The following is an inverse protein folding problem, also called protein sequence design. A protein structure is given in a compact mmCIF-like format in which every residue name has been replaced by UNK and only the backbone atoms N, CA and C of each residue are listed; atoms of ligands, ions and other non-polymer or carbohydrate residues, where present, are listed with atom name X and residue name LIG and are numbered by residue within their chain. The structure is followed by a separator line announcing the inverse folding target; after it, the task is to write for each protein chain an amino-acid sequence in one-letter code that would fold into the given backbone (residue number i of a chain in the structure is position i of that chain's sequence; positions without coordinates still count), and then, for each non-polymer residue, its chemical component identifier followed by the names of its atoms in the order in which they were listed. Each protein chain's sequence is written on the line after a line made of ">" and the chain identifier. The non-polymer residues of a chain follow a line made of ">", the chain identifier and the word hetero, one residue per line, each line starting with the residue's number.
data_IF_352554971297
#
_entry.id   IF_352554971297
#
_cell.length_a   1.000
_cell.length_b   1.000
_cell.length_c   1.000
_cell.angle_alpha   90.00
_cell.angle_beta   90.00
_cell.angle_gamma   90.00
#
_symmetry.space_group_name_H-M   'P 1'
#
loop_
_entity.id
_entity.type
_entity.pdbx_description
1 polymer ?
#
# COMPACT_ATOMS: atom_id res chain seq x y z
N UNK A 1 1.57 -10.62 15.41
CA UNK A 1 1.40 -8.83 15.05
C UNK A 1 0.94 -8.59 13.83
N UNK A 2 0.23 -8.08 13.35
CA UNK A 2 -0.44 -7.50 12.21
C UNK A 2 -0.53 -5.72 12.15
N UNK A 3 0.32 -5.37 11.66
CA UNK A 3 0.31 -3.71 11.48
C UNK A 3 -0.56 -2.92 10.06
N UNK A 4 -1.47 -2.42 10.55
CA UNK A 4 -1.72 -1.33 8.61
C UNK A 4 -0.98 -0.05 8.85
N UNK A 5 0.04 -0.26 7.73
CA UNK A 5 0.05 1.24 7.40
C UNK A 5 -1.08 2.14 6.77
N UNK A 6 -1.96 2.64 7.30
CA UNK A 6 -2.70 3.77 6.33
C UNK A 6 -2.52 5.06 5.88
N UNK A 7 -2.29 5.55 4.41
CA UNK A 7 -2.02 6.45 4.02
C UNK A 7 -3.64 7.42 3.83
N UNK A 8 -3.21 8.77 4.50
CA UNK A 8 -4.81 9.51 4.84
C UNK A 8 -4.38 10.67 4.02
N UNK A 9 -4.87 11.27 2.92
CA UNK A 9 -5.36 12.30 2.63
C UNK A 9 -6.47 13.01 2.89
N UNK A 10 -6.42 14.25 3.16
CA UNK A 10 -7.35 15.21 4.26
C UNK A 10 -8.75 14.98 3.96
N UNK A 11 -9.32 14.83 2.79
CA UNK A 11 -11.10 13.81 2.58
C UNK A 11 -10.96 12.61 3.28
N UNK A 12 -9.84 12.27 3.60
CA UNK A 12 -10.34 10.75 4.20
C UNK A 12 -10.10 10.76 5.68
N UNK A 13 -10.09 12.17 6.13
CA UNK A 13 -9.78 12.08 8.05
C UNK A 13 -10.94 11.81 8.94
N UNK A 14 -11.87 12.10 8.32
CA UNK A 14 -12.98 11.54 9.29
C UNK A 14 -13.51 10.50 9.24
N UNK A 15 -13.02 9.51 8.36
CA UNK A 15 -13.31 8.21 7.94
C UNK A 15 -12.49 7.39 9.26
N UNK A 16 -10.77 7.85 9.08
CA UNK A 16 -9.96 7.50 9.90
C UNK A 16 -10.02 7.46 11.22
N UNK A 17 -10.60 8.99 11.87
CA UNK A 17 -11.23 9.44 13.23
C UNK A 17 -12.16 8.46 13.68
N UNK A 18 -13.20 7.65 12.91
CA UNK A 18 -14.44 6.97 13.25
C UNK A 18 -13.45 5.11 13.35
N UNK A 19 -12.73 5.16 12.10
CA UNK A 19 -11.87 4.26 12.34
C UNK A 19 -11.34 4.05 13.96
N UNK A 20 -10.64 4.79 14.50
CA UNK A 20 -9.52 5.05 15.30
C UNK A 20 -10.57 4.68 16.58
N UNK A 21 -11.99 5.87 16.35
CA UNK A 21 -12.54 5.43 17.52
C UNK A 21 -13.12 4.05 18.36
N UNK A 22 -13.68 3.34 16.95
CA UNK A 22 -13.97 2.30 16.97
C UNK A 22 -12.67 1.09 17.32
N UNK A 23 -11.47 1.25 16.78
CA UNK A 23 -10.36 0.63 17.43
C UNK A 23 -10.37 0.75 18.79
N UNK A 24 -10.31 1.70 19.26
CA UNK A 24 -9.79 2.23 20.56
C UNK A 24 -10.38 1.35 22.03
N UNK A 25 -12.03 1.53 21.18
CA UNK A 25 -12.94 1.05 22.01
C UNK A 25 -13.06 -0.40 21.70
N UNK A 26 -12.06 -1.34 20.70
CA UNK A 26 -11.87 -2.73 20.99
C UNK A 26 -10.77 -2.89 21.64
N UNK A 27 -10.69 -3.88 22.44
CA UNK A 27 -9.68 -4.32 23.31
C UNK A 27 -9.06 -5.64 22.08
N UNK A 28 -9.44 -6.37 21.67
CA UNK A 28 -9.36 -7.42 20.51
C UNK A 28 -8.91 -6.85 19.39
N UNK A 29 -9.53 -5.45 19.01
CA UNK A 29 -8.67 -5.05 17.88
C UNK A 29 -7.17 -4.70 18.17
N UNK A 30 -7.21 -3.68 19.44
CA UNK A 30 -5.75 -3.47 19.77
C UNK A 30 -4.87 -4.77 20.24
N UNK A 31 -5.52 -5.59 20.69
CA UNK A 31 -4.24 -6.86 21.18
C UNK A 31 -3.68 -7.73 19.48
N UNK A 32 -4.99 -7.46 17.97
CA UNK A 32 -4.75 -8.18 17.09
C UNK A 32 -3.84 -7.43 15.95
N UNK A 33 -3.80 -5.88 16.46
CA UNK A 33 -2.71 -5.28 15.32
C UNK A 33 -2.23 -3.63 15.91
N UNK A 34 -1.70 -3.30 15.59
CA UNK A 34 -1.43 -1.92 15.86
C UNK A 34 -1.21 -0.66 14.62
N UNK A 35 -1.82 0.15 15.28
CA UNK A 35 -2.14 1.29 14.24
C UNK A 35 -0.99 2.15 13.81
N UNK A 36 -0.67 1.90 12.13
CA UNK A 36 0.27 3.38 11.91
C UNK A 36 -0.28 4.19 10.84
N UNK A 37 -0.22 4.99 10.83
CA UNK A 37 -0.83 6.46 9.75
C UNK A 37 0.20 7.16 9.56
N UNK A 38 0.39 6.67 7.60
CA UNK A 38 1.49 7.61 7.34
C UNK A 38 1.29 9.49 7.07
N UNK A 39 1.76 9.84 7.35
CA UNK A 39 2.19 11.64 7.05
C UNK A 39 2.29 12.15 6.27
N UNK A 40 2.35 13.69 5.17
CA UNK A 40 3.55 13.79 4.07
C UNK A 40 4.68 14.57 5.25
N UNK A 41 3.90 15.31 6.07
CA UNK A 41 4.83 16.02 7.18
C UNK A 41 4.52 16.03 8.42
N UNK A 42 5.20 16.93 9.22
CA UNK A 42 4.71 17.76 10.32
C UNK A 42 3.17 18.40 10.59
N UNK A 43 3.22 19.73 9.36
CA UNK A 43 1.89 20.28 9.26
C UNK A 43 0.84 19.31 8.85
N UNK A 44 0.61 18.09 8.14
CA UNK A 44 -0.69 17.17 8.19
C UNK A 44 -0.70 16.71 9.19
N UNK A 45 0.02 15.74 10.18
CA UNK A 45 0.15 15.44 11.29
C UNK A 45 -0.78 16.01 12.46
N UNK A 46 -0.23 17.85 12.06
CA UNK A 46 -0.44 18.92 13.41
C UNK A 46 -2.41 19.27 13.06
N UNK A 47 -2.58 18.90 11.40
CA UNK A 47 -3.93 19.00 11.35
C UNK A 47 -4.84 18.14 11.20
N UNK A 48 -4.31 16.97 11.45
CA UNK A 48 -4.82 15.24 11.57
C UNK A 48 -5.31 15.33 13.07
N UNK A 49 -4.43 15.93 13.92
CA UNK A 49 -4.26 15.96 15.36
C UNK A 49 -5.16 17.10 15.87
N UNK A 50 -5.33 17.89 15.14
CA UNK A 50 -6.33 19.16 15.61
C UNK A 50 -7.30 18.81 15.26
N UNK A 51 -8.25 18.07 13.57
CA UNK A 51 -9.70 17.40 13.49
C UNK A 51 -9.88 15.92 14.07
N UNK A 52 -9.04 15.50 14.48
CA UNK A 52 -9.57 14.51 15.11
C UNK A 52 -9.64 14.82 16.75
N UNK A 53 -8.91 15.65 17.53
CA UNK A 53 -9.18 15.84 18.77
C UNK A 53 -11.15 16.87 18.45
N UNK A 54 -11.48 17.11 17.54
CA UNK A 54 -12.30 17.87 17.37
C UNK A 54 -13.51 16.82 17.30
N UNK A 55 -13.50 16.41 16.51
CA UNK A 55 -13.91 15.81 15.40
C UNK A 55 -14.94 14.22 16.72
N UNK A 56 -13.69 13.58 16.83
CA UNK A 56 -13.48 11.72 17.53
C UNK A 56 -12.56 12.19 18.87
N UNK A 57 -13.31 13.18 19.75
CA UNK A 57 -12.30 13.54 21.26
C UNK A 57 -12.26 12.65 22.16
N UNK A 58 -12.88 10.77 21.89
CA UNK A 58 -12.75 9.59 22.61
C UNK A 58 -11.31 9.25 22.30
N UNK A 59 -10.84 9.40 21.13
CA UNK A 59 -9.86 8.69 20.59
C UNK A 59 -8.40 9.16 21.39
N UNK A 60 -7.50 7.95 22.04
CA UNK A 60 -6.07 8.65 22.65
C UNK A 60 -5.69 8.81 21.81
N UNK A 61 -4.43 9.77 22.20
CA UNK A 61 -2.73 9.73 20.79
C UNK A 61 -2.48 8.28 21.32
N UNK A 62 -1.97 7.53 22.12
CA UNK A 62 -1.70 5.85 21.87
C UNK A 62 -1.97 5.10 21.62
N UNK A 63 -3.50 5.28 20.67
CA UNK A 63 -4.12 4.15 19.98
C UNK A 63 -3.44 4.04 18.71
N UNK A 64 -2.70 5.19 18.10
CA UNK A 64 -1.96 4.71 17.14
C UNK A 64 -0.45 5.43 16.79
N UNK A 65 0.29 5.38 15.81
CA UNK A 65 1.57 5.77 15.65
C UNK A 65 1.83 6.59 14.92
N UNK A 66 2.07 7.90 14.56
CA UNK A 66 2.30 8.59 13.53
C UNK A 66 3.76 8.27 12.97
N UNK A 67 3.37 8.14 11.19
CA UNK A 67 4.92 7.74 10.93
C UNK A 67 4.99 8.87 9.71
N UNK A 68 5.75 9.84 9.82
CA UNK A 68 6.08 11.17 9.11
C UNK A 68 7.26 10.58 7.56
N UNK A 69 7.08 10.66 6.95
CA UNK A 69 7.15 10.36 5.42
C UNK A 69 8.28 11.29 4.97
N UNK A 70 8.07 12.97 5.37
CA UNK A 70 8.75 13.90 5.06
C UNK A 70 9.14 14.31 3.64
N UNK A 71 7.67 14.52 3.16
CA UNK A 71 7.76 14.49 1.62
C UNK A 71 7.47 16.18 1.24
N UNK A 72 8.70 16.37 0.14
CA UNK A 72 9.00 17.54 -0.42
C UNK A 72 8.68 18.22 -1.75
N UNK A 73 8.05 19.23 -2.01
CA UNK A 73 8.45 19.47 -3.59
C UNK A 73 9.73 18.92 -4.51
N UNK A 74 11.08 19.22 -3.63
CA UNK A 74 12.21 18.37 -4.54
C UNK A 74 12.07 16.92 -4.80
N UNK A 75 11.97 15.93 -3.52
CA UNK A 75 11.18 14.54 -3.67
C UNK A 75 10.46 14.46 -4.80
N UNK A 76 9.21 14.79 -4.85
CA UNK A 76 8.16 14.80 -5.72
C UNK A 76 8.89 15.23 -6.72
N UNK A 77 9.26 16.16 -7.21
CA UNK A 77 9.95 16.46 -8.85
C UNK A 77 11.25 15.44 -8.92
N UNK A 78 11.80 14.96 -8.11
CA UNK A 78 12.95 13.40 -8.18
C UNK A 78 12.11 12.52 -8.58
N UNK A 79 10.98 12.11 -8.38
CA UNK A 79 10.34 11.14 -8.30
C UNK A 79 9.64 11.34 -9.95
N UNK A 80 9.97 12.32 -10.38
CA UNK A 80 9.31 12.77 -11.55
C UNK A 80 7.92 13.22 -11.34
N UNK A 81 7.30 13.14 -10.38
CA UNK A 81 6.21 14.03 -10.17
C UNK A 81 5.73 15.57 -10.21
N UNK A 82 4.98 16.37 -10.85
CA UNK A 82 4.66 17.55 -10.33
C UNK A 82 3.80 17.96 -9.29
N UNK A 83 4.42 18.79 -8.47
CA UNK A 83 3.65 19.29 -7.12
C UNK A 83 2.37 19.92 -7.24
N UNK A 84 2.52 20.76 -8.04
CA UNK A 84 1.41 21.09 -8.31
C UNK A 84 0.10 20.59 -9.32
N UNK A 85 0.81 19.25 -9.64
CA UNK A 85 -0.44 18.70 -10.59
C UNK A 85 -1.49 17.82 -9.74
N UNK A 86 -2.22 17.04 -10.33
CA UNK A 86 -2.81 15.90 -9.69
C UNK A 86 -2.30 14.65 -9.22
N UNK A 87 -1.34 14.98 -8.17
CA UNK A 87 -0.32 13.58 -7.60
C UNK A 87 -0.96 13.09 -6.49
N UNK A 88 -2.11 13.17 -5.85
CA UNK A 88 -2.41 13.41 -4.96
C UNK A 88 -2.76 11.08 -4.82
N UNK A 89 -3.06 10.86 -5.58
CA UNK A 89 -3.36 9.16 -5.63
C UNK A 89 -2.39 8.54 -5.33
N UNK A 90 -1.12 8.94 -6.75
CA UNK A 90 0.51 8.61 -6.31
C UNK A 90 0.67 8.86 -5.26
N UNK A 91 1.25 9.89 -4.57
CA UNK A 91 1.66 9.61 -3.39
C UNK A 91 0.63 8.99 -2.22
N UNK A 92 -0.50 8.83 -2.36
CA UNK A 92 -1.30 8.01 -1.24
C UNK A 92 -0.47 6.57 -1.41
N UNK A 93 -0.94 5.76 -2.81
CA UNK A 93 -0.70 4.71 -3.14
C UNK A 93 1.62 4.49 -2.70
N UNK A 94 1.71 5.43 -3.06
CA UNK A 94 3.29 5.77 -2.40
C UNK A 94 3.32 5.68 -0.61
N UNK A 95 2.51 6.14 -0.16
CA UNK A 95 2.36 6.44 1.27
C UNK A 95 2.16 5.02 2.07
N UNK A 96 1.41 4.41 1.11
CA UNK A 96 0.82 2.89 2.09
C UNK A 96 2.52 2.07 1.63
N UNK A 97 3.46 2.64 0.76
CA UNK A 97 4.38 1.18 0.76
C UNK A 97 5.44 2.03 1.70
N UNK A 98 5.56 2.98 1.86
CA UNK A 98 6.08 3.81 2.69
C UNK A 98 5.82 3.43 4.37
N UNK A 99 4.30 2.86 4.28
CA UNK A 99 4.28 2.40 5.92
C UNK A 99 4.72 0.93 5.49
N UNK A 100 4.96 0.24 4.58
CA UNK A 100 5.16 -0.98 4.58
C UNK A 100 7.11 -0.94 5.09
N UNK A 101 7.35 -0.03 3.99
CA UNK A 101 9.09 -0.15 4.89
C UNK A 101 9.23 0.42 5.91
N UNK A 102 8.24 1.22 6.37
CA UNK A 102 8.89 1.58 7.84
C UNK A 102 8.57 0.16 9.30
N UNK A 103 7.54 -0.70 8.65
CA UNK A 103 6.89 -1.82 9.38
C UNK A 103 7.87 -2.78 9.22
N UNK A 104 8.89 -2.64 8.00
CA UNK A 104 10.17 -3.95 7.94
C UNK A 104 11.26 -2.72 8.83
N UNK A 105 11.75 -1.95 8.81
CA UNK A 105 12.71 -1.02 9.48
C UNK A 105 12.62 -1.02 11.24
N UNK A 106 11.37 -1.52 11.38
CA UNK A 106 10.99 -2.03 13.33
C UNK A 106 12.04 -3.09 13.77
N UNK A 107 12.94 -3.94 12.30
CA UNK A 107 14.01 -4.79 12.75
C UNK A 107 12.95 -6.09 13.46
N UNK A 108 13.33 -6.64 15.10
CA UNK A 108 13.18 -7.53 15.63
C UNK A 108 11.72 -7.15 16.56
N UNK A 109 11.03 -5.61 16.14
CA UNK A 109 10.06 -5.59 16.71
C UNK A 109 8.62 -5.88 15.41
N UNK A 110 9.17 -5.63 14.00
CA UNK A 110 8.33 -5.50 13.15
C UNK A 110 7.21 -6.89 12.97
N UNK A 111 6.16 -6.84 12.50
CA UNK A 111 5.10 -7.68 12.28
C UNK A 111 5.61 -8.22 11.29
N UNK A 112 4.81 -9.85 11.18
CA UNK A 112 4.91 -10.70 10.05
C UNK A 112 4.38 -10.33 9.06
N UNK A 113 3.30 -9.76 9.05
CA UNK A 113 2.59 -8.94 8.23
C UNK A 113 1.86 -7.13 8.44
N UNK A 114 1.95 -6.90 7.09
CA UNK A 114 1.38 -5.32 7.29
C UNK A 114 -0.07 -5.03 6.67
N UNK A 115 -0.76 -4.63 6.64
CA UNK A 115 -2.09 -4.44 6.03
C UNK A 115 -2.09 -3.00 5.29
N UNK A 116 -2.00 -3.50 3.70
CA UNK A 116 -2.33 -1.74 3.14
C UNK A 116 -3.72 -1.36 3.07
N UNK A 117 -4.22 -0.32 4.50
CA UNK A 117 -5.59 0.20 4.30
C UNK A 117 -6.21 1.17 3.55
N UNK A 118 -7.15 1.06 2.78
CA UNK A 118 -7.42 2.56 3.03
C UNK A 118 -8.20 3.10 4.26
N UNK A 119 -8.41 4.15 4.28
CA UNK A 119 -9.32 4.77 5.88
C UNK A 119 -10.38 4.36 5.61
N UNK A 120 -11.35 4.10 4.53
CA UNK A 120 -12.57 3.98 4.12
C UNK A 120 -12.92 2.72 4.80
N UNK A 121 -11.69 1.51 4.73
CA UNK A 121 -11.72 0.20 4.78
C UNK A 121 -12.40 -0.04 6.14
N UNK A 122 -13.50 -0.33 6.75
CA UNK A 122 -14.24 -1.12 8.03
C UNK A 122 -14.03 -2.54 7.90
N UNK A 123 -13.19 -3.02 8.71
CA UNK A 123 -11.95 -4.36 9.09
C UNK A 123 -12.88 -5.63 9.28
N UNK A 124 -14.11 -4.67 10.55
CA UNK A 124 -14.90 -5.48 10.71
C UNK A 124 -15.51 -4.92 12.06
N UNK A 125 -17.01 -5.12 12.58
CA UNK A 125 -17.94 -3.97 12.92
C UNK A 125 -17.73 -4.18 14.83
N UNK A 126 -18.17 -3.00 15.32
CA UNK A 126 -18.07 -2.71 16.85
C UNK A 126 -18.87 -4.13 17.80
N UNK A 127 -19.46 -4.92 17.13
CA UNK A 127 -19.95 -6.61 17.36
C UNK A 127 -18.66 -7.04 17.74
N UNK A 128 -17.95 -7.15 16.88
CA UNK A 128 -17.06 -8.22 16.59
C UNK A 128 -16.29 -7.82 17.75
N UNK A 129 -15.94 -7.10 18.99
CA UNK A 129 -15.55 -6.67 19.89
C UNK A 129 -15.24 -7.53 21.48
N UNK A 130 -15.96 -8.85 21.75
CA UNK A 130 -15.96 -9.87 22.20
C UNK A 130 -15.32 -10.72 22.43
N UNK A 131 -15.26 -11.96 23.51
CA UNK A 131 -14.45 -13.25 23.33
C UNK A 131 -14.97 -14.01 22.03
N UNK A 132 -13.61 -14.58 21.30
CA UNK A 132 -13.59 -15.22 20.32
C UNK A 132 -14.08 -14.57 19.23
N UNK A 133 -13.98 -13.33 18.75
CA UNK A 133 -14.33 -12.64 17.59
C UNK A 133 -13.48 -12.68 16.70
N UNK A 134 -13.49 -12.01 15.42
CA UNK A 134 -13.00 -11.83 14.11
C UNK A 134 -11.23 -11.31 14.31
N UNK A 135 -11.54 -9.90 15.55
CA UNK A 135 -10.35 -9.63 15.72
C UNK A 135 -9.36 -10.71 16.00
N UNK A 136 -9.61 -11.52 16.92
CA UNK A 136 -8.91 -12.65 17.96
C UNK A 136 -8.18 -13.78 16.64
N UNK A 137 -9.09 -13.67 15.48
CA UNK A 137 -8.48 -14.67 14.31
C UNK A 137 -8.16 -13.78 13.57
N UNK A 138 -7.62 -12.64 13.22
CA UNK A 138 -6.83 -11.82 12.22
C UNK A 138 -5.85 -12.28 11.79
N UNK A 139 -4.92 -12.82 12.84
CA UNK A 139 -3.68 -13.16 12.00
C UNK A 139 -3.45 -14.35 11.64
N UNK A 140 -4.29 -15.31 12.27
CA UNK A 140 -4.59 -16.79 11.58
C UNK A 140 -5.44 -17.13 10.34
N UNK A 141 -6.07 -16.32 10.20
CA UNK A 141 -6.75 -15.58 8.57
C UNK A 141 -6.05 -15.16 7.60
N UNK A 142 -4.50 -14.54 8.23
CA UNK A 142 -4.07 -13.58 7.44
C UNK A 142 -2.97 -15.21 7.23
N UNK A 143 -2.55 -15.73 8.31
CA UNK A 143 -1.42 -17.15 7.62
C UNK A 143 -2.01 -17.88 6.79
N UNK A 144 -3.47 -18.22 7.07
CA UNK A 144 -4.38 -19.44 6.53
C UNK A 144 -4.71 -18.82 4.91
N UNK A 145 -4.72 -17.79 4.80
CA UNK A 145 -4.93 -17.13 3.53
C UNK A 145 -3.55 -16.98 2.85
N UNK A 146 -2.36 -16.54 3.29
CA UNK A 146 -1.19 -16.73 2.83
C UNK A 146 -0.72 -18.32 2.66
N UNK A 147 -0.54 -19.29 3.47
CA UNK A 147 -0.66 -20.42 2.99
C UNK A 147 -1.26 -21.28 1.81
N UNK A 148 -2.89 -20.74 1.92
CA UNK A 148 -3.19 -21.60 0.81
C UNK A 148 -3.22 -20.39 -0.52
N UNK A 149 -1.96 -19.65 -0.29
CA UNK A 149 -1.78 -19.40 -1.97
C UNK A 149 -2.94 -18.50 -2.10
N UNK A 150 -4.14 -18.28 -1.20
CA UNK A 150 -4.78 -17.26 -1.64
C UNK A 150 -5.07 -16.35 -2.47
N UNK A 151 -5.54 -15.84 -3.80
CA UNK A 151 -5.05 -13.97 -4.27
C UNK A 151 -6.95 -13.51 -3.75
N UNK A 152 -7.36 -13.19 -2.75
CA UNK A 152 -8.77 -12.46 -2.89
C UNK A 152 -8.74 -11.50 -3.71
N UNK A 153 -9.19 -11.57 -4.75
CA UNK A 153 -9.36 -10.97 -5.53
C UNK A 153 -10.59 -11.02 -6.27
N UNK A 154 -11.59 -10.38 -6.66
CA UNK A 154 -13.04 -9.83 -7.70
C UNK A 154 -12.49 -9.58 -8.95
N UNK A 155 -13.76 -10.00 -10.01
CA UNK A 155 -13.28 -9.93 -11.26
C UNK A 155 -13.55 -7.95 -10.92
N UNK A 156 -13.21 -7.35 -11.57
CA UNK A 156 -13.88 -5.91 -12.00
C UNK A 156 -14.83 -5.88 -13.26
N UNK A 157 -15.75 -5.47 -13.07
CA UNK A 157 -16.98 -5.18 -13.84
C UNK A 157 -16.37 -4.59 -15.34
N UNK A 158 -16.56 -5.68 -16.38
CA UNK A 158 -16.42 -5.25 -17.70
C UNK A 158 -17.11 -4.30 -18.19
N UNK A 159 -18.61 -4.19 -18.03
CA UNK A 159 -19.82 -3.64 -18.56
C UNK A 159 -20.00 -2.18 -17.76
N UNK A 160 -19.41 -1.96 -16.43
CA UNK A 160 -19.62 -0.33 -16.47
C UNK A 160 -18.23 0.10 -16.72
N UNK A 161 -19.37 1.26 -17.32
CA UNK A 161 -18.39 2.10 -17.44
C UNK A 161 -18.23 3.28 -16.44
N UNK A 162 -17.17 3.86 -16.14
CA UNK A 162 -17.29 4.36 -14.75
C UNK A 162 -15.92 5.92 -14.41
N UNK A 163 -15.14 5.41 -15.37
CA UNK A 163 -13.85 6.04 -15.71
C UNK A 163 -13.39 7.01 -16.57
N UNK A 164 -13.82 8.19 -16.71
CA UNK A 164 -13.08 9.27 -17.51
C UNK A 164 -11.47 9.30 -17.80
N UNK A 165 -11.24 9.45 -19.03
CA UNK A 165 -9.61 9.06 -19.40
C UNK A 165 -9.23 10.23 -20.18
N UNK A 166 -9.86 11.41 -20.34
CA UNK A 166 -9.23 12.66 -20.77
C UNK A 166 -10.63 13.07 -22.06
N UNK A 167 -10.30 14.23 -22.34
CA UNK A 167 -12.00 14.50 -23.58
C UNK A 167 -13.12 13.93 -23.39
N UNK A 168 -13.72 13.68 -24.13
CA UNK A 168 -15.56 12.81 -23.69
C UNK A 168 -14.82 11.29 -23.41
N UNK A 169 -13.76 11.14 -23.56
CA UNK A 169 -13.25 9.48 -23.19
C UNK A 169 -13.59 8.84 -22.45
N UNK A 170 -14.67 7.83 -22.04
CA UNK A 170 -14.69 6.67 -20.59
C UNK A 170 -14.04 5.29 -20.99
N UNK A 171 -13.65 4.63 -20.00
CA UNK A 171 -13.25 3.78 -19.93
C UNK A 171 -13.86 2.64 -18.98
N UNK A 172 -14.04 1.33 -19.35
CA UNK A 172 -15.01 0.21 -18.74
C UNK A 172 -14.06 0.03 -16.79
N UNK A 173 -14.36 -0.41 -16.03
CA UNK A 173 -13.58 -0.96 -14.69
C UNK A 173 -12.38 -1.85 -15.11
N UNK A 174 -12.58 -2.68 -15.39
CA UNK A 174 -11.82 -3.93 -16.02
C UNK A 174 -10.55 -3.51 -16.90
N UNK A 175 -11.21 -2.50 -17.91
CA UNK A 175 -10.04 -2.24 -18.90
C UNK A 175 -8.80 -1.34 -18.16
N UNK A 176 -9.37 -0.12 -17.49
CA UNK A 176 -8.68 1.03 -16.91
C UNK A 176 -7.44 0.13 -15.60
N UNK A 177 -8.34 -1.22 -15.05
CA UNK A 177 -7.32 -1.66 -14.16
C UNK A 177 -6.84 -2.44 -14.58
N UNK A 178 -6.82 -3.14 -15.95
CA UNK A 178 -6.00 -4.24 -16.27
C UNK A 178 -4.49 -3.34 -16.17
N UNK A 179 -4.69 -2.08 -17.08
CA UNK A 179 -3.79 -1.36 -17.08
C UNK A 179 -2.77 -1.45 -16.45
N UNK A 180 -3.49 -0.79 -14.95
CA UNK A 180 -2.58 -1.10 -13.50
C UNK A 180 -1.97 -2.26 -13.74
N UNK A 181 -2.73 -3.45 -13.35
CA UNK A 181 -2.03 -4.77 -12.97
C UNK A 181 -1.06 -5.11 -14.02
N UNK A 182 -0.77 -4.88 -15.46
CA UNK A 182 -0.26 -4.83 -15.99
C UNK A 182 1.18 -4.19 -15.91
N UNK A 183 1.06 -2.82 -14.98
CA UNK A 183 2.16 -1.57 -14.84
C UNK A 183 2.85 -2.44 -13.96
N UNK A 184 1.85 -2.82 -12.99
CA UNK A 184 2.61 -3.45 -11.47
C UNK A 184 3.48 -4.70 -12.11
N UNK A 185 2.68 -5.38 -12.89
CA UNK A 185 3.56 -6.60 -13.36
C UNK A 185 4.64 -6.62 -14.05
N UNK A 186 4.76 -5.62 -14.52
CA UNK A 186 5.95 -5.29 -15.88
C UNK A 186 7.23 -4.52 -14.10
N UNK A 187 6.97 -3.79 -13.79
CA UNK A 187 7.79 -3.31 -12.92
C UNK A 187 8.27 -4.02 -12.11
N UNK A 188 7.74 -5.54 -11.31
CA UNK A 188 8.52 -6.02 -10.47
C UNK A 188 9.14 -7.29 -11.46
N UNK A 189 8.55 -7.85 -12.26
CA UNK A 189 9.23 -8.89 -13.46
C UNK A 189 10.70 -8.50 -14.06
N UNK A 190 11.36 -9.24 -13.65
CA UNK A 190 12.98 -8.95 -14.76
C UNK A 190 12.56 -9.46 -16.12
N UNK A 191 12.98 -8.23 -16.93
CA UNK A 191 12.45 -8.80 -18.48
C UNK A 191 11.20 -8.43 -18.91
N UNK A 192 10.14 -7.70 -18.09
CA UNK A 192 8.84 -7.06 -18.16
C UNK A 192 8.25 -7.81 -18.43
N UNK A 193 6.98 -7.40 -18.83
CA UNK A 193 5.87 -8.31 -19.46
C UNK A 193 5.76 -9.37 -20.13
N UNK A 194 6.62 -9.34 -21.14
CA UNK A 194 7.23 -9.79 -22.69
C UNK A 194 7.58 -11.34 -21.64
N UNK A 195 8.33 -11.08 -20.50
CA UNK A 195 9.07 -12.17 -19.66
C UNK A 195 7.86 -12.71 -19.00
N UNK A 196 7.21 -12.21 -18.25
CA UNK A 196 6.11 -12.93 -17.83
C UNK A 196 5.20 -13.50 -18.76
N UNK A 197 5.39 -13.14 -20.03
CA UNK A 197 4.17 -14.07 -20.90
C UNK A 197 4.31 -14.81 -21.53
N UNK A 198 5.89 -15.66 -21.61
CA UNK A 198 6.85 -16.35 -21.59
C UNK A 198 6.78 -17.47 -20.64
N UNK A 199 6.91 -17.17 -19.31
CA UNK A 199 6.93 -18.11 -18.24
C UNK A 199 6.26 -18.56 -18.03
N UNK A 200 6.28 -20.21 -18.08
CA UNK A 200 5.32 -21.00 -17.81
C UNK A 200 5.37 -21.77 -15.80
N UNK A 201 6.00 -20.91 -15.11
CA UNK A 201 5.50 -21.01 -13.94
C UNK A 201 4.36 -20.94 -12.99
N UNK A 202 3.91 -21.35 -12.21
CA UNK A 202 2.73 -21.44 -11.78
C UNK A 202 2.64 -19.91 -11.19
N UNK A 203 3.48 -19.27 -10.27
CA UNK A 203 3.57 -17.68 -9.96
C UNK A 203 3.33 -17.37 -10.86
N UNK A 204 4.04 -17.13 -12.52
CA UNK A 204 3.85 -16.51 -14.08
C UNK A 204 2.09 -16.47 -13.95
N UNK A 205 1.89 -17.77 -14.36
CA UNK A 205 0.41 -18.48 -14.44
C UNK A 205 -0.73 -17.59 -13.85
N UNK A 206 -0.62 -17.42 -12.69
CA UNK A 206 -1.28 -16.99 -11.48
C UNK A 206 -1.37 -15.15 -12.01
N UNK A 207 -0.26 -14.41 -12.06
CA UNK A 207 -0.05 -13.19 -12.76
C UNK A 207 -0.49 -12.72 -13.84
N UNK A 208 -0.27 -13.75 -15.00
CA UNK A 208 -0.49 -13.63 -16.31
C UNK A 208 -2.49 -13.70 -16.04
N UNK A 209 -3.04 -14.51 -15.05
CA UNK A 209 -4.50 -14.66 -15.06
C UNK A 209 -4.96 -13.33 -14.25
N UNK A 210 -4.49 -12.72 -13.37
CA UNK A 210 -5.11 -11.28 -12.65
C UNK A 210 -5.10 -10.42 -13.86
N UNK A 211 -4.27 -10.37 -14.94
CA UNK A 211 -3.97 -9.88 -15.93
C UNK A 211 -5.15 -9.70 -16.49
N UNK A 212 -5.50 -10.72 -17.28
CA UNK A 212 -6.34 -11.39 -18.40
C UNK A 212 -7.62 -11.10 -17.42
N UNK A 213 -8.50 -11.78 -16.01
CA UNK A 213 -9.19 -11.98 -15.86
C UNK A 213 -9.84 -10.33 -15.37
N UNK A 214 -8.44 -9.90 -15.21
CA UNK A 214 -9.32 -8.50 -14.95
C UNK A 214 -9.35 -8.58 -12.87
N UNK A 215 -8.32 -9.51 -12.36
CA UNK A 215 -8.87 -9.62 -10.92
C UNK A 215 -7.99 -8.55 -9.64
N UNK A 216 -9.08 -8.22 -9.45
CA UNK A 216 -8.39 -7.11 -8.63
C UNK A 216 -8.45 -7.42 -6.92
N UNK A 217 -7.67 -7.21 -6.05
CA UNK A 217 -7.40 -7.36 -4.77
C UNK A 217 -7.29 -6.70 -4.10
N UNK A 218 -7.49 -5.27 -4.23
CA UNK A 218 -7.02 -4.13 -2.75
C UNK A 218 -9.04 -4.16 -2.51
N UNK A 219 -10.34 -4.15 -3.04
CA UNK A 219 -11.09 -4.10 -2.21
C UNK A 219 -12.10 -5.29 -1.87
N UNK A 220 -11.18 -6.43 -1.80
CA UNK A 220 -12.27 -7.36 -1.89
C UNK A 220 -11.89 -8.20 -0.58
N UNK A 221 -10.76 -8.27 0.43
CA UNK A 221 -10.65 -9.11 1.27
C UNK A 221 -9.48 -7.67 2.25
N UNK A 222 -8.88 -8.32 3.70
CA UNK A 222 -7.94 -7.86 4.03
C UNK A 222 -6.71 -8.02 3.06
N UNK A 223 -6.53 -6.35 2.56
CA UNK A 223 -4.69 -6.10 1.65
C UNK A 223 -3.83 -6.26 2.35
N UNK A 224 -3.26 -7.25 3.15
CA UNK A 224 -1.93 -7.97 3.70
C UNK A 224 -1.03 -7.93 2.81
N UNK A 225 0.24 -7.77 3.91
CA UNK A 225 1.70 -7.73 2.89
C UNK A 225 2.58 -8.54 3.96
N UNK A 226 3.26 -9.88 3.31
CA UNK A 226 3.66 -10.80 4.49
C UNK A 226 5.37 -9.45 4.40
N UNK A 227 5.31 -9.44 5.28
CA UNK A 227 6.76 -8.51 5.34
C UNK A 227 8.44 -9.15 4.56
N UNK A 228 8.44 -9.89 5.39
CA UNK A 228 9.50 -11.17 4.48
C UNK A 228 9.72 -11.24 3.11
N UNK A 229 8.42 -11.28 2.78
CA UNK A 229 7.92 -11.22 1.02
C UNK A 229 8.00 -9.70 0.91
N UNK A 230 7.90 -8.69 1.24
CA UNK A 230 8.27 -7.89 0.56
C UNK A 230 9.95 -7.00 0.36
N UNK A 231 10.18 -7.25 2.04
CA UNK A 231 11.96 -6.90 1.69
C UNK A 231 12.64 -8.14 0.57
N UNK A 232 11.90 -8.49 -0.11
CA UNK A 232 13.03 -9.58 -0.95
C UNK A 232 12.40 -8.85 -2.37
N UNK A 233 10.89 -8.30 -2.29
CA UNK A 233 10.86 -7.98 -3.50
C UNK A 233 11.33 -6.34 -3.46
N UNK A 234 11.64 -5.56 -2.65
CA UNK A 234 12.59 -4.31 -1.90
C UNK A 234 14.18 -4.82 -2.49
N UNK A 235 14.23 -5.50 -2.00
CA UNK A 235 15.99 -6.45 -2.21
C UNK A 235 16.22 -6.11 -3.76
N UNK A 236 15.04 -6.84 -4.43
CA UNK A 236 14.89 -7.05 -6.05
C UNK A 236 14.93 -5.61 -6.93
N UNK A 237 13.81 -4.61 -6.57
CA UNK A 237 13.65 -3.81 -7.63
C UNK A 237 14.64 -2.80 -7.14
N UNK A 238 15.74 -2.52 -6.07
CA UNK A 238 16.34 -2.03 -6.21
C UNK A 238 18.15 -2.56 -6.16
N UNK A 239 18.03 -3.73 -6.80
CA UNK A 239 19.32 -4.14 -7.26
C UNK A 239 19.83 -3.91 -8.49
N UNK A 240 20.98 -3.16 -8.51
CA UNK A 240 21.83 -2.95 -9.64
C UNK A 240 21.20 -3.14 -11.24
N UNK A 241 21.08 -4.91 -11.15
CA UNK A 241 20.25 -4.87 -12.71
C UNK A 241 18.83 -4.47 -13.08
N UNK A 242 17.79 -4.59 -11.43
CA UNK A 242 16.72 -3.66 -12.15
C UNK A 242 16.94 -2.06 -12.13
N UNK A 243 17.38 -1.30 -11.35
CA UNK A 243 17.61 -0.09 -11.79
C UNK A 243 18.45 0.60 -13.04
N UNK A 244 19.24 -0.28 -13.52
CA UNK A 244 19.94 -0.02 -14.88
C UNK A 244 18.47 -0.48 -16.24
N UNK A 245 17.95 -1.13 -15.82
CA UNK A 245 16.66 -1.17 -16.88
C UNK A 245 15.74 -0.63 -16.63
N UNK A 246 15.22 -0.04 -15.67
CA UNK A 246 13.84 1.22 -15.41
C UNK A 246 14.45 2.28 -15.78
N UNK A 247 15.94 2.53 -15.28
CA UNK A 247 16.24 3.92 -15.72
C UNK A 247 16.52 4.20 -17.34
N UNK A 248 16.56 3.24 -18.51
CA UNK A 248 16.27 2.94 -19.43
C UNK A 248 14.77 3.18 -19.56
N UNK A 249 13.76 2.74 -18.78
CA UNK A 249 12.60 2.57 -19.46
C UNK A 249 11.87 3.94 -18.77
N UNK A 250 12.18 4.55 -17.71
CA UNK A 250 11.40 5.22 -17.42
C UNK A 250 12.19 6.70 -16.95
N UNK A 251 13.57 7.04 -17.28
CA UNK A 251 14.41 7.83 -17.61
C UNK A 251 14.71 8.74 -16.44
N UNK A 252 15.13 7.54 -15.54
CA UNK A 252 15.69 8.37 -14.01
C UNK A 252 17.29 7.77 -13.74
N UNK A 253 17.84 8.52 -12.90
CA UNK A 253 19.20 7.82 -12.83
C UNK A 253 19.24 6.88 -11.47
N UNK A 254 19.94 5.68 -12.10
CA UNK A 254 19.91 4.85 -11.17
C UNK A 254 20.80 5.41 -9.40
N UNK A 255 20.31 5.22 -8.30
CA UNK A 255 20.86 5.50 -7.25
C UNK A 255 22.33 4.96 -7.38
N UNK A 256 23.19 5.49 -6.81
CA UNK A 256 24.59 4.55 -6.77
C UNK A 256 24.13 3.66 -5.26
N UNK A 257 25.09 2.03 -5.60
CA UNK A 257 24.38 1.07 -4.70
C UNK A 257 24.72 1.35 -3.10
N UNK A 258 23.90 2.22 -2.33
CA UNK A 258 23.71 1.80 -1.15
C UNK A 258 22.41 1.13 -0.73
N UNK A 259 22.66 0.16 -1.11
CA UNK A 259 22.01 -1.12 -0.45
C UNK A 259 22.28 -1.67 1.18
N UNK A 260 23.37 -0.39 1.79
CA UNK A 260 24.08 -0.88 3.27
C UNK A 260 22.87 -1.16 4.08
N UNK A 261 23.15 -2.67 5.03
CA UNK A 261 22.73 -2.36 6.32
C UNK A 261 22.43 -1.01 7.32
N UNK A 262 21.53 -0.97 8.20
CA UNK A 262 21.64 0.75 8.92
C UNK A 262 20.27 0.56 9.14
N UNK A 263 19.83 1.77 10.31
CA UNK A 263 18.56 1.90 10.55
C UNK A 263 17.92 2.88 8.94
N UNK A 264 16.35 2.21 8.91
CA UNK A 264 15.86 3.25 7.99
C UNK A 264 16.05 2.60 6.87
N UNK A 265 16.81 1.40 6.51
CA UNK A 265 17.12 0.90 5.37
C UNK A 265 15.98 1.00 4.13
N UNK A 266 14.87 0.21 4.31
CA UNK A 266 13.68 0.29 4.07
C UNK A 266 12.99 1.47 3.02
N UNK A 267 13.08 2.44 4.36
CA UNK A 267 12.66 3.56 3.90
C UNK A 267 13.19 4.20 2.97
N UNK A 268 14.67 4.58 3.25
CA UNK A 268 15.43 5.29 2.21
C UNK A 268 15.67 4.61 1.03
N UNK A 269 15.34 3.35 0.86
CA UNK A 269 15.46 2.72 -0.18
C UNK A 269 13.95 3.11 -1.46
N UNK A 270 12.82 2.95 -0.35
CA UNK A 270 11.56 3.40 -1.28
C UNK A 270 11.43 5.48 -1.57
N UNK A 271 12.47 6.00 -0.95
CA UNK A 271 12.70 7.01 -1.09
C UNK A 271 13.77 7.33 -2.54
N UNK A 272 14.30 6.49 -2.97
CA UNK A 272 14.77 6.24 -4.62
C UNK A 272 14.55 5.60 -5.77
N UNK A 273 12.87 4.77 -5.05
CA UNK A 273 13.10 4.10 -6.30
C UNK A 273 11.52 4.80 -6.71
N UNK A 274 11.22 4.68 -7.93
CA UNK A 274 9.38 5.07 -8.55
C UNK A 274 8.80 4.12 -8.83
N UNK A 275 8.31 3.94 -7.51
CA UNK A 275 6.99 2.35 -7.52
C UNK A 275 6.06 2.91 -8.60
N UNK A 276 5.80 1.52 -8.56
CA UNK A 276 4.37 1.67 -10.27
C UNK A 276 3.42 2.92 -9.44
N UNK A 277 2.97 3.26 -10.03
CA UNK A 277 1.86 4.23 -10.05
C UNK A 277 0.45 3.55 -10.12
N UNK A 278 -0.05 3.28 -8.70
CA UNK A 278 -1.33 2.18 -8.60
C UNK A 278 -2.71 3.10 -9.53
N UNK A 279 -2.21 4.26 -9.89
CA UNK A 279 -3.19 5.38 -10.47
C UNK A 279 -2.55 5.74 -11.96
N UNK A 280 -4.08 5.58 -12.78
CA UNK A 280 -3.44 6.25 -13.90
C UNK A 280 -3.87 8.23 -13.13
N UNK A 281 -2.54 8.60 -14.07
CA UNK A 281 -2.73 9.94 -13.80
C UNK A 281 -3.11 11.04 -15.67
#
# INVERSE_FOLDING_TARGET
>A
MVAPPTAAPPPKFSFVGRFLEEYAGCRAAREAMSVQIVFSDEGDLALFRAGLARLHPSVPDSAWTPVLANISDAFLRSLGLNPKGDVKQVLAAWKKWFGIAHLMDLGAAAPAYGLMLDAELLLYDAKDCGPGSAWYRLLERVRRAEAARAFPASQVSTTLVSYHIGGDAYENGCSYNRGIIKRNADWVTPGGTDCLFKCEEYGCRQVRRQIDDCLWSWWTDLPYVNLAVAARLFAWVTSPAWQRRFAKVYGYTPAGVDCGGGPDRWKRMLRRGRFPLFEYG
#
